data_IF_365606762767
#
_entry.id   IF_365606762767
#
_cell.length_a   1.000
_cell.length_b   1.000
_cell.length_c   1.000
_cell.angle_alpha   90.00
_cell.angle_beta   90.00
_cell.angle_gamma   90.00
#
_symmetry.space_group_name_H-M   'P 1'
#
loop_
_entity.id
_entity.type
_entity.pdbx_description
1 polymer ?
#
# COMPACT_ATOMS: atom_id res chain seq x y z
N UNK A 1 1.07 31.11 -16.73
CA UNK A 1 1.26 29.44 -17.02
C UNK A 1 0.24 28.25 -16.25
N UNK A 2 0.54 27.32 -16.74
CA UNK A 2 -0.37 26.12 -15.37
C UNK A 2 1.34 25.34 -14.81
N UNK A 3 1.00 25.09 -13.42
CA UNK A 3 2.13 24.29 -12.92
C UNK A 3 2.26 22.67 -13.99
N UNK A 4 3.13 22.72 -13.93
CA UNK A 4 3.00 21.20 -14.72
C UNK A 4 4.03 20.01 -13.77
N UNK A 5 3.40 19.03 -13.71
CA UNK A 5 3.20 17.81 -12.63
C UNK A 5 3.42 16.45 -13.44
N UNK A 6 4.64 16.12 -13.52
CA UNK A 6 4.98 14.38 -13.87
C UNK A 6 4.81 13.64 -12.58
N UNK A 7 3.71 12.70 -13.16
CA UNK A 7 3.33 11.98 -12.22
C UNK A 7 4.27 10.44 -12.41
N UNK A 8 4.53 10.20 -11.17
CA UNK A 8 5.36 8.71 -11.49
C UNK A 8 4.94 7.87 -11.05
N UNK A 9 3.42 7.18 -10.13
CA UNK A 9 3.34 6.18 -9.56
C UNK A 9 3.54 4.50 -9.56
N UNK A 10 3.97 3.93 -8.56
CA UNK A 10 4.89 2.76 -8.36
C UNK A 10 3.79 1.40 -8.94
N UNK A 11 2.70 1.85 -9.43
CA UNK A 11 1.74 0.87 -10.00
C UNK A 11 0.01 1.18 -9.64
N UNK A 12 -0.72 0.30 -10.11
CA UNK A 12 -2.52 0.95 -10.04
C UNK A 12 -2.92 0.30 -8.85
N UNK A 13 -2.03 0.23 -8.01
CA UNK A 13 -2.37 -0.78 -6.75
C UNK A 13 -2.84 0.12 -5.19
N UNK A 14 -3.08 -0.48 -3.78
CA UNK A 14 -3.79 0.66 -3.26
C UNK A 14 -2.83 1.34 -2.38
N UNK A 15 -1.67 1.25 -2.34
CA UNK A 15 -0.40 2.63 -2.13
C UNK A 15 -0.71 3.61 -3.15
N UNK A 16 -0.11 3.39 -4.63
CA UNK A 16 -0.09 4.55 -5.43
C UNK A 16 -1.36 5.15 -5.89
N UNK A 17 -2.86 4.34 -5.75
CA UNK A 17 -4.12 4.96 -5.30
C UNK A 17 -4.17 5.80 -4.83
N UNK A 18 -3.67 5.74 -3.18
CA UNK A 18 -4.09 6.67 -2.01
C UNK A 18 -3.30 7.63 -1.71
N UNK A 19 -1.99 7.56 -2.73
CA UNK A 19 -1.29 8.84 -2.51
C UNK A 19 -0.88 9.39 -3.40
N UNK A 20 -0.87 9.07 -4.85
CA UNK A 20 -0.65 9.16 -6.05
C UNK A 20 -1.82 9.81 -7.24
N UNK A 21 -2.75 8.62 -7.52
CA UNK A 21 -3.65 8.67 -8.36
C UNK A 21 -4.94 9.16 -8.33
N UNK A 22 -5.64 8.67 -6.73
CA UNK A 22 -6.61 9.46 -6.22
C UNK A 22 -6.88 10.81 -5.69
N UNK A 23 -5.32 11.45 -5.69
CA UNK A 23 -4.82 12.73 -5.14
C UNK A 23 -4.73 13.47 -6.34
N UNK A 24 -4.02 13.44 -6.88
CA UNK A 24 -3.60 14.54 -7.88
C UNK A 24 -4.81 14.18 -9.06
N UNK A 25 -5.69 12.80 -9.67
CA UNK A 25 -6.92 13.18 -10.47
C UNK A 25 -8.05 14.37 -9.65
N UNK A 26 -7.86 14.28 -8.10
CA UNK A 26 -8.83 15.27 -7.78
C UNK A 26 -8.56 16.78 -7.42
N UNK A 27 -6.82 16.90 -7.53
CA UNK A 27 -6.41 18.29 -7.91
C UNK A 27 -6.34 18.46 -9.58
N UNK A 28 -6.62 18.15 -10.35
CA UNK A 28 -6.64 18.08 -11.53
C UNK A 28 -8.47 18.63 -12.11
N UNK A 29 -8.85 17.97 -11.02
CA UNK A 29 -10.46 18.10 -11.16
C UNK A 29 -10.87 19.62 -10.62
N UNK A 30 -9.87 19.99 -9.32
CA UNK A 30 -10.69 20.95 -8.79
C UNK A 30 -9.89 22.15 -9.51
N UNK A 31 -8.18 22.26 -9.71
CA UNK A 31 -7.53 22.86 -10.09
C UNK A 31 -7.32 22.98 -11.29
N UNK A 32 -7.30 22.03 -12.33
CA UNK A 32 -6.93 22.07 -14.02
C UNK A 32 -6.90 23.43 -14.80
N UNK A 33 -7.23 24.56 -14.16
CA UNK A 33 -7.24 25.77 -14.53
C UNK A 33 -5.46 26.35 -14.31
N UNK A 34 -5.15 26.08 -13.20
CA UNK A 34 -3.92 26.13 -12.33
C UNK A 34 -2.65 24.86 -12.87
N UNK A 35 -3.31 23.97 -13.05
CA UNK A 35 -2.00 22.74 -13.03
C UNK A 35 -2.35 21.77 -14.33
N UNK A 36 -1.36 21.32 -14.97
CA UNK A 36 -1.58 19.92 -15.96
C UNK A 36 -0.44 18.93 -15.69
N UNK A 37 -1.22 17.41 -16.08
CA UNK A 37 -0.53 16.67 -15.15
C UNK A 37 -0.59 15.36 -16.43
N UNK A 38 1.10 15.08 -16.03
CA UNK A 38 1.23 13.82 -16.74
C UNK A 38 1.59 12.82 -16.52
N UNK A 39 1.36 11.41 -16.83
CA UNK A 39 1.29 10.13 -16.16
C UNK A 39 2.15 9.43 -16.96
N UNK A 40 3.32 8.98 -16.18
CA UNK A 40 3.93 8.66 -17.43
C UNK A 40 5.11 7.29 -15.98
N UNK A 41 4.91 6.02 -16.23
CA UNK A 41 5.28 5.12 -15.08
C UNK A 41 7.21 5.02 -15.45
N UNK A 42 7.27 5.25 -16.57
CA UNK A 42 8.80 4.94 -17.31
C UNK A 42 9.50 6.00 -17.95
N UNK A 43 9.35 7.11 -17.23
CA UNK A 43 10.48 8.19 -17.51
C UNK A 43 11.63 8.56 -18.16
N UNK A 44 12.27 7.54 -17.58
CA UNK A 44 13.23 7.26 -17.92
C UNK A 44 14.06 6.27 -19.23
N UNK A 45 13.03 5.77 -19.90
CA UNK A 45 12.99 5.22 -21.17
C UNK A 45 14.23 3.48 -21.31
N UNK A 46 13.53 3.64 -19.63
CA UNK A 46 14.35 2.07 -19.21
C UNK A 46 13.45 0.75 -19.79
N UNK A 47 13.97 -0.30 -20.45
CA UNK A 47 13.73 -1.29 -21.14
C UNK A 47 13.55 -2.32 -19.92
N UNK A 48 11.94 -2.89 -19.58
CA UNK A 48 11.74 -3.58 -18.52
C UNK A 48 12.01 -4.87 -18.67
N UNK A 49 12.63 -5.56 -19.71
CA UNK A 49 13.33 -6.97 -19.93
C UNK A 49 14.41 -6.96 -19.55
N UNK A 50 15.35 -6.14 -19.32
CA UNK A 50 16.85 -5.79 -19.32
C UNK A 50 17.21 -5.12 -18.37
N UNK A 51 16.41 -4.16 -18.56
CA UNK A 51 16.79 -2.76 -17.48
C UNK A 51 17.66 -1.61 -18.23
N UNK A 52 18.29 -2.12 -19.59
CA UNK A 52 18.56 -1.30 -20.54
C UNK A 52 18.35 -0.43 -20.41
N UNK A 53 18.98 1.05 -20.83
CA UNK A 53 18.47 2.79 -21.44
C UNK A 53 18.09 1.97 -22.86
N UNK A 54 16.78 3.08 -23.18
CA UNK A 54 16.50 2.76 -24.47
C UNK A 54 17.66 3.94 -25.07
N UNK A 55 18.24 3.35 -26.91
CA UNK A 55 18.74 4.53 -27.45
C UNK A 55 17.93 5.88 -27.79
N UNK A 56 18.24 7.25 -27.64
CA UNK A 56 18.49 8.52 -28.24
C UNK A 56 16.62 8.63 -27.16
N UNK A 57 16.87 8.25 -26.05
CA UNK A 57 15.35 8.55 -25.07
C UNK A 57 16.02 10.11 -24.42
N UNK A 58 14.61 11.22 -25.30
CA UNK A 58 14.42 12.14 -25.17
C UNK A 58 14.60 13.00 -23.55
N UNK A 59 13.82 12.67 -22.58
CA UNK A 59 13.18 12.79 -21.60
C UNK A 59 12.06 13.44 -21.68
N UNK A 60 11.29 13.76 -22.54
CA UNK A 60 10.74 14.81 -23.14
C UNK A 60 9.65 15.24 -21.85
N UNK A 61 8.72 13.91 -21.25
CA UNK A 61 8.03 14.37 -20.34
C UNK A 61 8.60 15.15 -18.82
N UNK A 62 10.53 14.77 -18.70
CA UNK A 62 11.12 15.02 -17.31
C UNK A 62 11.14 16.36 -17.93
N UNK A 63 11.85 16.69 -18.87
CA UNK A 63 11.78 18.03 -19.08
C UNK A 63 10.78 19.04 -19.33
N UNK A 64 9.47 18.75 -19.35
CA UNK A 64 8.36 19.25 -19.95
C UNK A 64 8.04 20.01 -18.34
N UNK A 65 7.55 19.45 -17.56
CA UNK A 65 7.37 19.54 -15.73
C UNK A 65 8.63 20.03 -15.05
N UNK A 66 7.62 20.91 -14.13
CA UNK A 66 8.54 21.77 -13.16
C UNK A 66 8.24 21.18 -12.08
N UNK A 67 7.86 20.13 -11.59
CA UNK A 67 7.22 19.09 -10.48
C UNK A 67 7.50 17.75 -11.10
N UNK A 68 8.48 16.88 -10.66
CA UNK A 68 8.19 15.14 -10.70
C UNK A 68 7.82 14.91 -9.56
N UNK A 69 6.89 14.29 -9.73
CA UNK A 69 6.28 13.46 -8.08
C UNK A 69 6.41 11.98 -8.72
N UNK A 70 6.93 11.06 -7.40
CA UNK A 70 7.26 9.79 -7.49
C UNK A 70 7.28 9.13 -6.21
N UNK A 71 7.11 7.99 -6.22
CA UNK A 71 7.21 6.64 -4.96
C UNK A 71 8.22 6.14 -5.10
N UNK A 72 8.48 4.85 -4.18
CA UNK A 72 9.22 3.65 -4.83
C UNK A 72 8.53 2.98 -5.52
N UNK A 73 9.31 2.95 -6.70
CA UNK A 73 8.97 1.69 -8.06
C UNK A 73 10.28 0.59 -7.76
N UNK A 74 9.37 -0.39 -7.50
CA UNK A 74 9.58 -1.82 -7.46
C UNK A 74 10.06 -2.34 -8.99
N UNK A 75 9.63 -2.02 -9.65
CA UNK A 75 9.38 -2.80 -10.68
C UNK A 75 10.77 -2.75 -11.62
N UNK A 76 11.54 -2.09 -11.90
CA UNK A 76 12.54 -1.50 -12.50
C UNK A 76 14.02 -1.59 -11.72
N UNK A 77 14.17 -2.39 -10.61
CA UNK A 77 14.71 -3.11 -10.05
C UNK A 77 14.73 -1.65 -8.67
N UNK A 78 15.49 -2.06 -7.52
CA UNK A 78 15.92 -1.43 -6.36
C UNK A 78 16.21 0.71 -6.76
N UNK A 79 16.70 0.48 -7.43
CA UNK A 79 17.64 1.90 -7.82
C UNK A 79 16.86 2.72 -8.66
N UNK A 80 16.07 2.63 -9.17
CA UNK A 80 14.67 3.27 -10.00
C UNK A 80 14.75 4.38 -9.47
N UNK A 81 13.57 4.21 -8.81
CA UNK A 81 13.51 5.48 -8.17
C UNK A 81 14.56 6.98 -8.10
N UNK A 82 15.73 6.51 -7.25
CA UNK A 82 17.06 7.18 -7.04
C UNK A 82 17.37 7.44 -8.82
N UNK A 83 17.69 6.99 -9.55
CA UNK A 83 18.00 7.24 -10.79
C UNK A 83 16.93 8.48 -11.76
N UNK A 84 15.70 8.26 -10.78
CA UNK A 84 14.39 9.88 -11.28
C UNK A 84 14.86 10.36 -10.61
N UNK A 85 14.93 10.51 -9.26
CA UNK A 85 15.18 11.74 -8.34
C UNK A 85 16.45 12.43 -9.29
N UNK A 86 17.70 11.80 -9.38
CA UNK A 86 19.11 12.30 -9.94
C UNK A 86 18.51 12.57 -11.37
N UNK A 87 17.84 12.20 -11.88
CA UNK A 87 17.81 12.86 -13.07
C UNK A 87 16.98 14.22 -13.45
N UNK A 88 16.00 13.69 -12.34
CA UNK A 88 14.96 15.48 -12.01
C UNK A 88 15.94 16.17 -11.64
N UNK A 89 16.71 15.79 -10.98
CA UNK A 89 17.74 17.38 -10.33
C UNK A 89 18.71 17.61 -11.44
N UNK A 90 19.31 16.88 -12.10
CA UNK A 90 19.90 17.18 -13.27
C UNK A 90 19.39 18.29 -14.27
N UNK A 91 18.15 18.08 -14.46
CA UNK A 91 16.98 18.97 -15.45
C UNK A 91 16.26 20.26 -14.27
N UNK A 92 17.14 20.35 -13.24
CA UNK A 92 16.43 21.32 -12.53
C UNK A 92 14.96 21.20 -12.11
N UNK A 93 14.51 20.01 -11.88
CA UNK A 93 13.28 19.96 -11.46
C UNK A 93 12.90 20.14 -10.03
N UNK A 94 11.65 20.34 -9.54
CA UNK A 94 11.28 19.95 -8.17
C UNK A 94 11.11 18.63 -8.07
N UNK A 95 11.24 18.07 -7.26
CA UNK A 95 11.48 16.60 -6.76
C UNK A 95 10.23 16.18 -5.56
N UNK A 96 9.28 15.60 -5.65
CA UNK A 96 8.32 15.57 -4.35
C UNK A 96 8.51 13.91 -4.62
N UNK A 97 8.63 13.17 -3.76
CA UNK A 97 8.93 12.00 -2.95
C UNK A 97 8.02 11.24 -1.85
N UNK A 98 7.16 10.51 -2.32
CA UNK A 98 6.07 10.21 -1.39
C UNK A 98 6.57 8.37 -1.00
N UNK A 99 6.17 8.55 0.36
CA UNK A 99 6.61 7.15 1.02
C UNK A 99 5.29 6.78 1.86
N UNK A 100 4.64 5.42 1.97
CA UNK A 100 3.86 4.93 2.91
C UNK A 100 4.23 3.93 3.67
N UNK A 101 5.75 3.54 3.33
CA UNK A 101 6.52 2.29 4.52
C UNK A 101 7.56 3.22 4.86
N UNK A 102 8.26 2.44 5.96
CA UNK A 102 9.30 2.68 6.42
C UNK A 102 10.45 1.88 5.71
N UNK A 103 11.09 2.10 4.11
CA UNK A 103 11.74 1.65 3.73
C UNK A 103 13.44 1.63 4.28
N UNK A 104 13.93 2.50 5.10
CA UNK A 104 15.06 2.73 5.93
C UNK A 104 14.82 2.18 7.03
N UNK A 105 14.04 0.90 7.50
CA UNK A 105 14.30 0.11 8.66
C UNK A 105 13.22 -0.84 8.54
N UNK A 106 13.80 -1.98 7.56
CA UNK A 106 12.59 -2.81 7.02
C UNK A 106 13.04 -3.86 8.36
N UNK A 107 11.91 -4.61 9.24
CA UNK A 107 12.49 -5.74 9.96
C UNK A 107 12.93 -7.33 9.33
N UNK A 108 13.86 -8.17 10.52
CA UNK A 108 14.02 -9.33 9.81
C UNK A 108 13.23 -10.09 9.59
N UNK A 109 11.95 -10.11 10.07
CA UNK A 109 10.97 -11.30 9.45
C UNK A 109 9.90 -10.56 8.21
N UNK A 110 9.97 -9.16 7.67
CA UNK A 110 9.79 -9.09 6.62
C UNK A 110 10.20 -9.44 5.16
N UNK A 111 9.14 -9.70 4.57
CA UNK A 111 9.64 -10.32 3.15
C UNK A 111 10.67 -10.05 2.34
N UNK A 112 10.73 -8.48 2.49
CA UNK A 112 11.97 -7.68 1.64
C UNK A 112 12.90 -7.79 2.26
N UNK A 113 13.05 -8.28 3.52
CA UNK A 113 14.29 -7.66 4.33
C UNK A 113 15.47 -8.38 3.84
N UNK A 114 15.51 -9.83 3.00
CA UNK A 114 16.51 -9.92 2.83
C UNK A 114 17.52 -9.44 1.40
N UNK A 115 16.36 -8.77 0.49
CA UNK A 115 16.77 -7.91 -0.62
C UNK A 115 17.03 -6.34 -0.84
N UNK A 116 16.44 -5.76 0.34
CA UNK A 116 16.78 -4.76 0.97
C UNK A 116 18.52 -4.75 1.13
N UNK A 117 18.66 -5.65 2.29
CA UNK A 117 19.84 -5.81 2.80
C UNK A 117 21.13 -6.42 2.09
N UNK A 118 20.77 -7.05 1.14
CA UNK A 118 21.79 -7.61 -0.25
C UNK A 118 21.60 -6.34 -1.47
N UNK A 119 20.62 -5.62 -1.57
CA UNK A 119 21.06 -5.19 -2.45
C UNK A 119 21.24 -3.13 -1.77
N UNK A 120 21.26 -3.06 -0.49
CA UNK A 120 21.69 -1.61 -0.05
C UNK A 120 20.80 -1.30 -0.32
N UNK A 121 19.22 -1.48 -0.46
CA UNK A 121 18.10 -0.23 -0.54
C UNK A 121 17.41 1.06 0.25
N UNK A 122 17.91 0.23 1.71
CA UNK A 122 18.03 0.99 2.73
C UNK A 122 18.75 2.41 2.54
N UNK A 123 19.85 2.39 1.62
CA UNK A 123 20.90 3.76 1.63
C UNK A 123 20.60 4.18 0.76
N UNK A 124 19.96 3.26 -0.70
CA UNK A 124 19.23 3.71 -1.51
C UNK A 124 17.94 4.83 -1.04
N UNK A 125 17.00 4.09 -0.73
CA UNK A 125 16.27 4.97 -0.19
C UNK A 125 16.42 5.87 0.77
N UNK A 126 17.83 6.45 1.69
CA UNK A 126 18.05 7.66 2.24
C UNK A 126 18.40 8.71 1.20
N UNK A 127 19.04 8.16 0.37
CA UNK A 127 19.59 9.19 -1.02
C UNK A 127 18.45 9.65 -1.49
N UNK A 128 17.41 8.83 -2.26
CA UNK A 128 16.01 9.79 -2.07
C UNK A 128 15.64 10.43 -1.27
N UNK A 129 15.48 10.58 -0.28
CA UNK A 129 14.89 11.42 0.57
C UNK A 129 15.66 13.03 0.86
N UNK A 130 16.99 12.60 1.13
CA UNK A 130 18.29 13.74 0.67
C UNK A 130 18.32 14.59 -0.49
N UNK A 131 17.64 13.88 -1.53
CA UNK A 131 17.91 14.75 -2.34
C UNK A 131 16.34 15.12 -3.22
N UNK A 132 15.31 14.60 -2.61
CA UNK A 132 13.89 15.64 -2.75
C UNK A 132 13.75 16.57 -1.65
N UNK A 133 13.01 17.60 -3.10
CA UNK A 133 13.34 19.18 -2.66
C UNK A 133 11.40 19.02 -1.30
N UNK A 134 10.35 17.50 -1.57
CA UNK A 134 9.49 17.53 -0.55
C UNK A 134 9.32 16.22 -0.32
N UNK A 135 9.33 15.47 0.64
CA UNK A 135 9.35 14.51 1.44
C UNK A 135 7.67 14.38 2.03
N UNK A 136 7.04 13.41 1.38
CA UNK A 136 5.63 13.27 2.11
C UNK A 136 5.56 11.74 2.87
N UNK A 137 5.14 11.96 3.68
CA UNK A 137 5.15 10.58 4.62
C UNK A 137 3.23 10.62 5.07
N UNK A 138 3.35 9.34 6.00
CA UNK A 138 1.69 9.39 6.29
C UNK A 138 1.34 9.73 7.39
N UNK A 139 2.41 9.56 8.32
CA UNK A 139 1.99 9.88 9.74
C UNK A 139 2.94 10.63 10.53
N UNK A 140 2.98 11.23 11.63
CA UNK A 140 4.01 12.16 12.69
C UNK A 140 5.20 11.22 12.79
N UNK A 141 5.12 9.41 13.37
CA UNK A 141 6.11 9.08 13.69
C UNK A 141 6.83 8.53 12.63
N UNK A 142 6.29 8.38 11.46
CA UNK A 142 7.16 7.99 10.09
C UNK A 142 7.63 9.62 9.97
N UNK A 143 7.42 10.94 9.94
CA UNK A 143 8.45 12.04 9.77
C UNK A 143 9.27 11.83 10.54
N UNK A 144 8.64 11.83 11.88
CA UNK A 144 10.08 11.87 13.00
C UNK A 144 11.52 10.72 12.62
N UNK A 145 11.20 9.60 11.94
CA UNK A 145 12.02 8.60 11.43
C UNK A 145 13.08 8.58 10.70
N UNK A 146 12.31 8.80 9.52
CA UNK A 146 12.83 9.66 8.20
C UNK A 146 13.24 10.53 7.86
N UNK A 147 13.34 11.87 8.98
CA UNK A 147 13.69 13.57 8.95
C UNK A 147 15.06 13.10 9.31
N UNK A 148 16.15 12.77 9.91
CA UNK A 148 17.38 12.76 9.87
C UNK A 148 18.14 12.53 8.39
N UNK A 149 17.28 11.57 7.75
CA UNK A 149 17.79 11.36 5.92
C UNK A 149 17.55 12.49 5.39
N UNK A 150 16.69 13.31 5.41
CA UNK A 150 15.96 14.38 4.21
C UNK A 150 17.22 15.68 4.52
N UNK A 151 17.15 16.26 3.68
CA UNK A 151 17.92 17.00 3.26
C UNK A 151 17.27 18.03 4.87
N UNK A 152 18.50 19.57 4.88
CA UNK A 152 18.16 19.89 5.90
C UNK A 152 17.57 21.44 5.26
N UNK A 153 17.45 21.66 3.58
CA UNK A 153 16.18 22.80 2.92
C UNK A 153 15.39 21.99 2.33
N UNK A 154 15.09 20.94 2.29
CA UNK A 154 13.84 20.60 1.58
C UNK A 154 12.72 20.46 2.97
N UNK A 155 11.36 19.90 2.14
CA UNK A 155 10.28 20.01 2.72
C UNK A 155 10.02 18.91 3.13
N UNK A 156 9.89 18.04 4.41
CA UNK A 156 9.22 16.82 5.00
C UNK A 156 7.92 17.32 5.47
N UNK A 157 6.79 16.18 5.26
CA UNK A 157 5.34 17.16 5.38
C UNK A 157 4.48 15.66 5.93
N UNK A 158 3.66 15.53 6.54
CA UNK A 158 2.71 14.64 6.87
C UNK A 158 1.68 14.72 5.90
N UNK A 159 1.00 13.91 4.65
CA UNK A 159 -0.13 13.76 4.06
C UNK A 159 -0.63 12.15 4.55
N UNK A 160 -1.91 12.29 5.09
CA UNK A 160 -2.48 10.84 5.50
C UNK A 160 -3.44 10.58 4.61
N UNK A 161 -3.44 9.16 4.88
CA UNK A 161 -4.14 8.53 3.75
C UNK A 161 -5.47 8.85 3.83
N UNK A 162 -6.14 9.21 2.70
CA UNK A 162 -7.58 9.89 2.75
C UNK A 162 -8.25 8.83 1.82
N UNK A 163 -9.59 8.76 1.71
CA UNK A 163 -10.73 8.14 0.82
C UNK A 163 -11.41 8.29 0.89
N UNK A 164 -11.69 8.90 -0.49
CA UNK A 164 -12.86 9.54 -1.48
C UNK A 164 -14.51 9.00 -0.91
N UNK A 165 -15.06 9.12 -0.08
CA UNK A 165 -16.02 8.35 0.02
C UNK A 165 -17.62 8.71 -0.79
N UNK A 166 -17.35 9.42 -1.87
CA UNK A 166 -18.21 9.48 -3.09
C UNK A 166 -17.96 8.71 -3.77
N UNK A 167 -16.50 7.75 -3.91
CA UNK A 167 -16.96 6.80 -5.02
C UNK A 167 -17.95 5.76 -4.94
N UNK A 168 -18.20 5.19 -6.11
CA UNK A 168 -19.16 4.37 -5.68
C UNK A 168 -18.75 3.02 -5.10
N UNK A 169 -17.92 2.75 -5.18
CA UNK A 169 -17.18 1.53 -4.44
C UNK A 169 -17.29 1.41 -2.71
N UNK A 170 -17.34 2.96 -2.25
CA UNK A 170 -17.57 3.27 -0.78
C UNK A 170 -19.01 3.92 -0.89
N UNK A 171 -20.09 3.71 -1.77
CA UNK A 171 -21.24 3.95 -0.88
C UNK A 171 -22.22 2.32 -1.33
N UNK A 172 -21.45 1.38 -1.18
CA UNK A 172 -22.62 0.47 -1.77
C UNK A 172 -23.12 -0.05 -0.52
N UNK A 173 -24.51 -0.95 -0.26
CA UNK A 173 -24.56 -1.57 0.88
C UNK A 173 -24.11 -2.67 0.90
N UNK A 174 -24.38 -2.77 2.90
CA UNK A 174 -23.97 -3.95 3.23
C UNK A 174 -24.24 -5.62 2.67
N UNK A 175 -23.50 -6.30 2.20
CA UNK A 175 -23.95 -7.96 1.89
C UNK A 175 -24.90 -8.54 3.21
N UNK A 176 -26.31 -8.83 2.63
CA UNK A 176 -27.21 -9.28 3.49
C UNK A 176 -26.51 -10.41 4.39
N UNK A 177 -26.96 -10.51 5.78
CA UNK A 177 -27.22 -12.13 6.30
C UNK A 177 -28.19 -12.54 6.12
N UNK A 178 -27.28 -14.08 6.03
CA UNK A 178 -28.57 -15.44 6.00
C UNK A 178 -29.55 -15.09 7.14
N UNK A 179 -30.55 -15.43 7.50
CA UNK A 179 -31.22 -15.84 7.95
C UNK A 179 -31.20 -15.96 9.93
N UNK A 180 -30.18 -16.94 9.60
CA UNK A 180 -28.97 -17.50 11.09
C UNK A 180 -28.11 -16.19 11.55
N UNK A 181 -28.35 -15.97 12.22
CA UNK A 181 -27.25 -14.80 12.88
C UNK A 181 -25.64 -15.69 13.41
N UNK A 182 -24.86 -15.01 12.62
CA UNK A 182 -23.28 -14.71 13.29
C UNK A 182 -23.00 -13.64 12.67
N UNK A 183 -21.59 -13.69 13.49
CA UNK A 183 -21.34 -12.32 13.34
C UNK A 183 -19.67 -12.93 12.32
N UNK A 184 -19.62 -11.67 11.46
CA UNK A 184 -18.08 -11.97 10.12
C UNK A 184 -17.23 -11.37 10.28
N UNK A 185 -16.36 -11.64 10.72
CA UNK A 185 -14.98 -11.58 11.10
C UNK A 185 -14.10 -11.59 9.42
N UNK A 186 -13.60 -10.23 9.17
CA UNK A 186 -12.93 -10.14 7.74
C UNK A 186 -11.31 -9.12 8.00
N UNK A 187 -10.62 -9.98 7.63
CA UNK A 187 -9.23 -9.34 7.32
C UNK A 187 -9.12 -9.00 5.90
N UNK A 188 -8.32 -7.88 5.46
CA UNK A 188 -8.09 -7.10 4.28
C UNK A 188 -6.44 -6.94 4.42
N UNK A 189 -6.08 -7.64 3.49
CA UNK A 189 -4.40 -7.71 3.55
C UNK A 189 -3.89 -7.84 2.00
N UNK A 190 -2.45 -7.56 1.94
CA UNK A 190 -1.51 -8.23 0.70
C UNK A 190 -0.94 -9.08 1.29
N UNK A 191 0.17 -9.45 0.34
CA UNK A 191 1.20 -10.66 0.86
C UNK A 191 2.31 -10.10 1.33
N UNK A 192 2.38 -8.95 2.37
CA UNK A 192 3.82 -8.68 3.42
C UNK A 192 2.66 -8.97 4.54
N UNK A 193 1.97 -9.68 4.95
CA UNK A 193 1.63 -9.66 6.15
C UNK A 193 1.89 -11.24 6.21
N UNK A 194 2.60 -11.74 6.74
CA UNK A 194 3.08 -12.97 7.21
C UNK A 194 3.32 -12.91 8.78
N UNK A 195 4.20 -12.14 9.12
CA UNK A 195 4.02 -11.78 10.70
C UNK A 195 3.49 -11.54 11.72
N UNK A 196 2.66 -10.30 10.92
CA UNK A 196 1.31 -9.52 11.21
C UNK A 196 0.21 -10.64 11.56
N UNK A 197 0.17 -12.05 10.58
CA UNK A 197 -1.09 -13.21 10.67
C UNK A 197 -0.30 -14.13 11.59
N UNK A 198 0.89 -13.87 12.39
CA UNK A 198 1.25 -15.04 13.05
C UNK A 198 0.51 -14.74 14.51
N UNK A 199 0.39 -13.33 14.77
CA UNK A 199 -0.22 -12.85 16.16
C UNK A 199 -1.82 -13.45 16.03
N UNK A 200 -2.52 -13.47 15.01
CA UNK A 200 -3.67 -13.82 14.78
C UNK A 200 -4.30 -15.65 14.87
N UNK A 201 -2.54 -16.08 14.58
CA UNK A 201 -2.89 -17.41 14.38
C UNK A 201 -3.66 -18.44 15.76
N UNK A 202 -4.36 -19.25 15.28
CA UNK A 202 -5.37 -20.01 16.03
C UNK A 202 -6.44 -18.95 16.85
N UNK A 203 -6.73 -17.90 16.43
CA UNK A 203 -7.72 -16.75 16.79
C UNK A 203 -8.59 -17.18 16.77
N UNK A 204 -9.04 -17.55 15.12
CA UNK A 204 -10.44 -18.19 14.62
C UNK A 204 -10.88 -19.13 15.15
N UNK A 205 -9.98 -20.56 15.65
CA UNK A 205 -10.11 -21.42 16.65
C UNK A 205 -10.70 -21.29 17.91
N UNK A 206 -9.74 -20.62 18.36
CA UNK A 206 -10.05 -20.34 19.77
C UNK A 206 -11.27 -19.30 20.12
N UNK A 207 -11.67 -18.56 19.52
CA UNK A 207 -13.34 -17.61 19.36
C UNK A 207 -14.34 -18.73 18.74
N UNK A 208 -13.93 -19.43 18.33
CA UNK A 208 -14.91 -20.35 17.55
C UNK A 208 -15.29 -21.12 18.82
N UNK A 209 -14.32 -22.00 19.73
CA UNK A 209 -14.68 -22.80 20.83
C UNK A 209 -14.93 -21.69 22.30
N UNK A 210 -15.35 -20.54 21.89
CA UNK A 210 -15.52 -19.84 23.54
C UNK A 210 -16.82 -19.35 23.20
N UNK A 211 -17.47 -19.21 21.61
CA UNK A 211 -18.60 -18.16 21.22
C UNK A 211 -19.85 -19.32 20.34
N UNK A 212 -19.37 -20.36 20.19
CA UNK A 212 -19.83 -21.70 19.26
C UNK A 212 -19.81 -21.09 18.10
N UNK A 213 -18.75 -21.81 17.13
CA UNK A 213 -19.13 -22.10 15.49
C UNK A 213 -20.08 -21.41 14.82
N UNK A 214 -20.94 -21.85 14.93
CA UNK A 214 -22.14 -21.33 14.04
C UNK A 214 -22.70 -19.66 14.27
N UNK A 215 -22.23 -19.17 15.58
CA UNK A 215 -22.16 -17.60 15.65
C UNK A 215 -21.12 -17.11 14.76
N UNK A 216 -20.12 -17.76 14.53
CA UNK A 216 -18.58 -16.74 13.93
C UNK A 216 -18.76 -17.67 12.30
N UNK A 217 -18.40 -16.27 11.44
CA UNK A 217 -18.14 -16.70 10.01
C UNK A 217 -16.50 -15.57 9.82
N UNK A 218 -15.56 -16.02 9.25
CA UNK A 218 -14.45 -15.50 9.12
C UNK A 218 -14.20 -15.42 7.10
N UNK A 219 -13.75 -14.50 7.25
CA UNK A 219 -13.43 -14.43 5.58
C UNK A 219 -11.99 -13.17 5.62
N UNK A 220 -11.18 -13.50 4.51
CA UNK A 220 -9.80 -13.15 4.22
C UNK A 220 -9.53 -12.71 2.92
N UNK A 221 -9.59 -11.36 2.75
CA UNK A 221 -9.41 -11.06 1.21
C UNK A 221 -7.93 -10.51 1.11
N UNK A 222 -7.61 -10.79 -0.10
CA UNK A 222 -6.47 -10.19 -1.05
C UNK A 222 -5.83 -11.78 -1.73
N UNK A 223 -6.32 -12.86 -1.86
CA UNK A 223 -6.24 -13.73 -2.59
C UNK A 223 -5.77 -13.64 -4.08
N UNK A 224 -4.56 -13.84 -4.55
CA UNK A 224 -4.53 -13.55 -5.95
C UNK A 224 -5.61 -13.67 -6.97
N UNK A 225 -6.19 -13.40 -8.11
CA UNK A 225 -6.96 -13.02 -8.54
C UNK A 225 -6.77 -14.29 -10.01
N UNK A 226 -8.12 -15.18 -10.21
CA UNK A 226 -8.14 -16.30 -10.78
C UNK A 226 -7.69 -16.66 -11.71
N UNK A 227 -7.14 -15.00 -12.42
CA UNK A 227 -6.60 -15.05 -13.52
C UNK A 227 -4.57 -15.09 -13.66
N UNK A 228 -4.31 -14.80 -12.34
CA UNK A 228 -3.08 -14.97 -11.90
C UNK A 228 -2.42 -16.68 -12.24
N UNK A 229 -1.44 -17.12 -13.28
CA UNK A 229 -0.83 -18.06 -13.11
C UNK A 229 -0.70 -19.04 -11.91
N UNK A 230 -0.91 -20.43 -12.25
CA UNK A 230 -0.89 -21.49 -11.12
C UNK A 230 0.35 -21.55 -10.54
N UNK A 231 1.68 -20.87 -11.08
CA UNK A 231 2.50 -21.17 -10.55
C UNK A 231 3.63 -20.46 -9.92
N UNK A 232 2.29 -18.50 -9.97
CA UNK A 232 2.97 -17.50 -9.17
C UNK A 232 2.96 -17.61 -7.88
N UNK A 233 4.48 -17.45 -7.60
CA UNK A 233 4.87 -17.89 -5.86
C UNK A 233 3.58 -17.11 -4.79
N UNK A 234 3.11 -16.20 -5.39
CA UNK A 234 1.84 -15.63 -4.13
C UNK A 234 0.62 -16.60 -4.00
N UNK A 235 0.14 -17.34 -4.61
CA UNK A 235 -0.47 -18.65 -4.27
C UNK A 235 0.43 -19.16 -3.33
N UNK A 236 1.29 -19.64 -3.37
CA UNK A 236 2.42 -19.89 -1.91
C UNK A 236 1.93 -18.91 -0.71
N UNK A 237 2.37 -18.07 -0.92
CA UNK A 237 1.89 -17.22 -0.04
C UNK A 237 1.08 -17.13 0.99
N UNK A 238 -0.12 -17.42 0.32
CA UNK A 238 -1.44 -17.55 0.67
C UNK A 238 -1.72 -18.97 0.96
N UNK A 239 -0.70 -19.79 0.86
CA UNK A 239 -1.14 -21.48 1.37
C UNK A 239 -0.91 -21.13 2.98
N UNK A 240 0.67 -20.61 2.83
CA UNK A 240 1.16 -20.34 4.26
C UNK A 240 0.01 -19.03 5.17
N UNK A 241 -0.35 -17.85 4.94
CA UNK A 241 -1.38 -17.35 5.49
C UNK A 241 -3.11 -18.25 5.78
N UNK A 242 -3.10 -19.35 4.86
CA UNK A 242 -4.15 -20.01 5.22
C UNK A 242 -3.51 -21.13 6.43
N UNK A 243 -2.81 -21.76 6.56
CA UNK A 243 -2.22 -22.23 7.55
C UNK A 243 -1.88 -21.70 8.80
N UNK A 244 -1.25 -20.74 8.74
CA UNK A 244 -1.28 -19.57 9.98
C UNK A 244 -2.51 -19.55 10.79
N UNK A 245 -3.02 -18.88 9.99
CA UNK A 245 -4.86 -18.53 10.47
C UNK A 245 -5.70 -19.45 10.66
N UNK A 246 -5.43 -20.88 9.91
CA UNK A 246 -6.04 -21.63 10.63
C UNK A 246 -5.84 -22.44 11.42
N UNK A 247 -4.72 -22.18 12.18
CA UNK A 247 -4.02 -23.14 12.50
C UNK A 247 -4.80 -23.74 13.84
N UNK A 248 -5.51 -25.54 14.21
CA UNK A 248 -6.07 -25.60 15.30
C UNK A 248 -7.57 -25.95 14.95
N UNK A 249 -7.70 -25.37 13.52
CA UNK A 249 -9.04 -25.49 13.41
C UNK A 249 -9.77 -26.57 12.85
N UNK A 250 -10.71 -27.41 13.95
CA UNK A 250 -11.20 -28.57 13.74
C UNK A 250 -12.88 -28.44 13.16
N UNK A 251 -12.97 -29.25 12.23
CA UNK A 251 -14.48 -29.45 11.96
C UNK A 251 -14.87 -28.92 10.62
N UNK A 252 -16.39 -28.52 10.11
CA UNK A 252 -16.44 -27.72 8.71
C UNK A 252 -16.35 -26.26 8.62
N UNK A 253 -16.18 -25.92 7.63
CA UNK A 253 -16.43 -24.72 6.63
C UNK A 253 -16.97 -23.83 7.27
N UNK A 254 -16.43 -22.46 8.36
CA UNK A 254 -17.52 -21.48 8.49
C UNK A 254 -16.20 -20.23 8.38
N UNK A 255 -15.08 -20.09 7.18
CA UNK A 255 -14.60 -19.39 6.72
C UNK A 255 -14.36 -19.41 4.94
N UNK A 256 -14.30 -18.64 4.87
CA UNK A 256 -13.87 -18.33 3.25
C UNK A 256 -12.15 -17.38 2.80
N UNK A 257 -11.49 -17.71 1.73
CA UNK A 257 -10.72 -16.91 1.26
C UNK A 257 -11.38 -16.23 -0.28
N UNK A 258 -10.85 -14.84 -0.24
CA UNK A 258 -11.43 -14.46 -1.42
C UNK A 258 -10.03 -13.43 -2.33
N UNK A 259 -10.40 -13.25 -3.58
CA UNK A 259 -9.80 -12.59 -4.12
C UNK A 259 -9.48 -10.88 -3.86
N UNK A 260 -8.24 -10.20 -3.65
CA UNK A 260 -7.86 -9.12 -4.29
C UNK A 260 -9.10 -8.31 -4.80
N UNK A 261 -9.48 -7.43 -4.29
CA UNK A 261 -10.37 -6.22 -5.50
C UNK A 261 -9.23 -5.22 -5.91
N UNK A 262 -9.74 -4.70 -6.58
CA UNK A 262 -9.41 -3.43 -7.97
C UNK A 262 -9.78 -2.32 -6.47
N UNK A 263 -9.13 -1.01 -7.14
CA UNK A 263 -9.30 0.18 -6.03
C UNK A 263 -10.65 0.45 -6.06
N UNK A 264 -11.31 0.21 -7.68
CA UNK A 264 -12.81 0.90 -8.16
C UNK A 264 -13.17 -0.15 -6.93
N UNK A 265 -13.26 -1.21 -6.57
CA UNK A 265 -14.20 -2.23 -5.87
C UNK A 265 -14.00 -2.94 -4.33
N UNK A 266 -12.87 -2.15 -3.71
CA UNK A 266 -12.11 -2.15 -3.02
C UNK A 266 -13.41 -2.13 -1.80
N UNK A 267 -13.80 -0.85 -1.92
CA UNK A 267 -14.86 -0.88 -0.01
C UNK A 267 -15.98 -2.23 -0.11
N UNK A 268 -16.02 -2.79 -1.49
CA UNK A 268 -17.30 -4.20 -1.38
C UNK A 268 -16.80 -5.24 -0.28
N UNK A 269 -15.57 -5.49 -0.23
CA UNK A 269 -15.05 -6.05 1.14
C UNK A 269 -14.86 -5.95 2.30
N UNK A 270 -15.24 -4.29 2.45
CA UNK A 270 -16.04 -4.01 4.03
C UNK A 270 -17.56 -4.40 4.02
N UNK A 271 -18.23 -4.60 2.89
CA UNK A 271 -19.54 -5.09 3.09
C UNK A 271 -19.90 -6.15 3.46
N UNK A 272 -19.08 -7.51 3.39
CA UNK A 272 -19.29 -8.27 3.96
C UNK A 272 -18.94 -8.59 5.13
N UNK A 273 -18.22 -7.77 5.92
CA UNK A 273 -17.94 -7.82 7.54
C UNK A 273 -18.74 -7.43 8.52
N UNK A 274 -18.38 -7.84 9.43
CA UNK A 274 -19.29 -7.06 11.03
C UNK A 274 -18.13 -6.46 11.78
N UNK A 275 -17.03 -7.21 11.77
CA UNK A 275 -15.97 -6.53 12.77
C UNK A 275 -14.46 -7.07 11.75
N UNK A 276 -13.70 -5.96 11.55
CA UNK A 276 -13.10 -5.76 10.95
C UNK A 276 -11.56 -5.86 11.75
N UNK A 277 -10.62 -6.75 11.12
CA UNK A 277 -9.37 -7.01 11.65
C UNK A 277 -8.20 -6.39 11.43
N UNK A 278 -7.41 -5.65 11.73
CA UNK A 278 -5.82 -5.32 11.43
C UNK A 278 -4.66 -5.82 12.45
N UNK A 279 -4.50 -7.27 13.01
CA UNK A 279 -3.40 -7.62 13.63
C UNK A 279 -2.31 -6.77 12.89
N UNK A 280 -1.12 -6.47 13.60
CA UNK A 280 0.21 -5.57 12.86
C UNK A 280 1.13 -6.44 14.17
N UNK A 281 2.23 -6.91 13.74
CA UNK A 281 3.36 -6.90 14.96
C UNK A 281 4.18 -5.59 15.27
N UNK A 282 4.52 -5.62 16.22
CA UNK A 282 4.94 -4.57 17.10
C UNK A 282 6.36 -4.40 16.96
N UNK A 283 6.45 -3.51 15.82
CA UNK A 283 7.98 -3.24 15.72
C UNK A 283 8.07 -1.66 14.56
N UNK A 284 8.76 -1.02 14.56
CA UNK A 284 9.34 0.79 14.04
C UNK A 284 8.63 0.30 12.83
N UNK A 285 8.50 -0.39 11.67
CA UNK A 285 8.32 -0.04 10.31
C UNK A 285 6.56 -0.59 10.18
N UNK A 286 5.98 -1.09 10.98
CA UNK A 286 4.31 -0.83 11.33
C UNK A 286 3.96 -0.27 12.19
N UNK A 287 4.63 0.68 12.86
CA UNK A 287 4.70 1.53 14.35
C UNK A 287 5.13 3.26 13.22
N UNK A 288 5.06 2.76 11.69
CA UNK A 288 4.83 4.07 11.03
C UNK A 288 3.88 3.68 9.70
N UNK A 289 3.12 2.86 9.88
CA UNK A 289 1.90 2.54 8.61
C UNK A 289 0.96 3.50 9.54
N UNK A 290 -0.03 4.04 8.15
CA UNK A 290 -1.05 4.66 7.93
C UNK A 290 -2.19 4.07 8.60
N UNK A 291 -3.55 5.14 9.78
CA UNK A 291 -4.65 4.37 10.39
C UNK A 291 -5.66 4.33 9.04
N UNK A 292 -5.30 4.11 7.82
CA UNK A 292 -6.21 3.29 6.40
C UNK A 292 -6.85 2.65 7.01
N UNK A 293 -6.96 1.94 7.53
CA UNK A 293 -7.95 0.59 7.90
C UNK A 293 -8.73 0.86 8.85
N UNK A 294 -8.94 2.12 9.75
CA UNK A 294 -9.47 2.85 10.53
C UNK A 294 -10.77 4.06 9.63
N UNK A 295 -10.01 4.48 8.59
CA UNK A 295 -10.98 5.13 7.83
C UNK A 295 -12.02 4.26 6.97
N UNK A 296 -11.57 3.01 6.22
CA UNK A 296 -11.89 1.86 5.72
C UNK A 296 -13.35 1.34 6.35
N UNK A 297 -12.74 0.55 7.77
CA UNK A 297 -14.07 0.36 8.08
C UNK A 297 -15.01 1.47 8.66
N UNK A 298 -14.53 2.69 9.44
CA UNK A 298 -15.43 3.96 9.60
C UNK A 298 -16.48 4.14 8.66
N UNK A 299 -16.23 4.22 7.66
CA UNK A 299 -17.38 4.14 6.22
C UNK A 299 -19.08 3.30 6.41
N UNK A 300 -18.26 2.12 7.29
CA UNK A 300 -19.00 1.26 6.92
C UNK A 300 -19.87 1.25 8.41
N UNK A 301 -19.27 1.89 9.46
CA UNK A 301 -19.72 1.76 10.80
C UNK A 301 -19.23 -0.03 11.27
N UNK A 302 -17.87 -0.16 11.19
CA UNK A 302 -17.71 -1.71 11.25
C UNK A 302 -16.82 -1.05 12.87
N UNK A 303 -17.13 -2.04 13.47
CA UNK A 303 -15.73 -1.85 14.49
C UNK A 303 -14.41 -2.85 13.96
N UNK A 304 -13.60 -2.28 14.66
CA UNK A 304 -11.98 -2.69 14.18
C UNK A 304 -11.04 -2.96 15.61
N UNK A 305 -10.62 -4.19 15.06
CA UNK A 305 -9.52 -4.86 16.33
C UNK A 305 -8.69 -4.68 15.39
N UNK A 306 -7.29 -4.03 16.07
CA UNK A 306 -6.52 -3.58 15.56
C UNK A 306 -5.37 -4.00 16.79
N UNK A 307 -4.14 -4.29 16.56
CA UNK A 307 -3.04 -3.54 16.90
C UNK A 307 -2.97 -2.33 17.66
N UNK A 308 -2.19 -1.86 18.71
CA UNK A 308 -2.36 -0.60 18.80
C UNK A 308 -1.10 0.04 18.78
N UNK A 309 -0.60 0.38 17.38
CA UNK A 309 0.54 0.57 16.81
C UNK A 309 -0.31 1.69 15.73
N UNK A 310 0.71 2.75 15.34
CA UNK A 310 0.94 3.71 14.59
C UNK A 310 0.19 5.23 14.55
#
# INVERSE_FOLDING_TARGET
DKLKILCVPANEGGCAYYRIIAPMKKLEELYGDRVEIRWNKNPLGINEKDGSWQQDWDFADMKWADIVFTQNLSNFGGNYTARIVGKAKEFGKFVHYDTDDLLTNIYEGHRLYNVYKEKGLEEITKFIYHHSDLVTVTQRKFAERVAPYCNPNSTLAVVKNSIDYNLPCWNMNKVPKPKKKYTRFGWVGGIHHEQDLKYFSGVPHFVNQRVGRENCRWDFFGHPPPNTPPDDWQHDVWRKYRDIILRGFKGGKNWDIHYAQTPDRYGQMFTMMDVALAPLEMNPFNDSKSEIKVAEAGRYKIPLVATNCG
#
